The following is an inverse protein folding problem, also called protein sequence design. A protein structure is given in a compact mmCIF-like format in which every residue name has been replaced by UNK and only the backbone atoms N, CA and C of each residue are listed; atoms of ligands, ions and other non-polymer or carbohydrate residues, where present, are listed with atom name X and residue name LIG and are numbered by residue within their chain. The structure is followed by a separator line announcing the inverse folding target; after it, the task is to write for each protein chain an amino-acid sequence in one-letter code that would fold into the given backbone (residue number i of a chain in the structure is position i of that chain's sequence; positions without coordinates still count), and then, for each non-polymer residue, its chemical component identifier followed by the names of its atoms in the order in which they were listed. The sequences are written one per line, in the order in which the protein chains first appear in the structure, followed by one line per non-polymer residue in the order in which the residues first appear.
data_IF_134301000211
#
_entry.id   IF_134301000211
#
_cell.length_a   1.000
_cell.length_b   1.000
_cell.length_c   1.000
_cell.angle_alpha   90.00
_cell.angle_beta   90.00
_cell.angle_gamma   90.00
#
_symmetry.space_group_name_H-M   'P 1'
#
loop_
_entity.id
_entity.type
_entity.pdbx_description
1 polymer ?
#
# COMPACT_ATOMS: atom_id res chain seq x y z
N UNK A 1 6.39 4.50 14.02
CA UNK A 1 7.06 3.95 13.17
C UNK A 1 7.04 4.08 11.46
N UNK A 2 7.54 4.37 11.27
CA UNK A 2 7.38 4.43 9.65
C UNK A 2 7.42 3.38 8.97
N UNK A 3 6.31 3.37 7.83
CA UNK A 3 6.66 1.39 7.33
C UNK A 3 6.82 2.41 5.41
N UNK A 4 7.50 1.47 4.54
CA UNK A 4 8.07 1.86 3.77
C UNK A 4 7.56 0.64 2.63
N UNK A 5 6.22 1.23 1.67
CA UNK A 5 5.60 0.28 0.95
C UNK A 5 6.23 0.10 -0.12
N UNK A 6 7.03 -0.64 -0.48
CA UNK A 6 7.74 -1.27 -2.09
C UNK A 6 7.02 -2.39 -3.02
N UNK A 7 6.01 -1.84 -3.93
CA UNK A 7 5.30 -3.10 -4.55
C UNK A 7 5.59 -2.98 -5.75
N UNK A 8 5.91 -3.87 -6.52
CA UNK A 8 6.54 -4.01 -7.93
C UNK A 8 5.10 -4.59 -8.65
N UNK A 9 4.67 -3.78 -9.58
CA UNK A 9 3.27 -3.73 -10.52
C UNK A 9 3.42 -3.33 -11.74
N UNK A 10 3.25 -3.61 -12.86
CA UNK A 10 3.46 -3.15 -14.12
C UNK A 10 1.82 -2.79 -14.11
N UNK A 11 1.85 -1.79 -14.89
CA UNK A 11 0.57 -0.82 -14.96
C UNK A 11 0.08 -0.38 -16.93
N UNK A 12 -1.15 -0.23 -16.85
CA UNK A 12 -1.26 0.44 -18.11
C UNK A 12 -1.37 1.92 -17.83
N UNK A 13 -0.96 2.73 -19.12
CA UNK A 13 -0.95 3.99 -18.59
C UNK A 13 -2.20 4.93 -18.31
N UNK A 14 -2.24 5.64 -17.47
CA UNK A 14 -3.23 5.70 -16.71
C UNK A 14 -3.49 5.67 -15.78
N UNK A 15 -3.28 4.51 -15.45
CA UNK A 15 -3.58 3.17 -14.04
C UNK A 15 -2.52 3.99 -12.79
N UNK A 16 -2.83 3.87 -11.91
CA UNK A 16 -1.96 4.44 -10.15
C UNK A 16 -2.10 3.16 -9.47
N UNK A 17 -0.95 2.98 -8.87
CA UNK A 17 -1.10 1.97 -7.36
C UNK A 17 -1.39 2.86 -6.23
N UNK A 18 -2.26 2.33 -5.08
CA UNK A 18 -2.34 2.84 -3.63
C UNK A 18 -2.62 1.38 -2.66
N UNK A 19 -2.35 1.73 -1.66
CA UNK A 19 -2.56 0.96 -0.46
C UNK A 19 -3.45 1.29 0.55
N UNK A 20 -4.27 0.46 0.98
CA UNK A 20 -5.19 0.07 1.91
C UNK A 20 -5.06 -0.72 3.12
N UNK A 21 -5.94 -0.63 4.52
CA UNK A 21 -5.34 -1.58 5.26
C UNK A 21 -6.23 -1.25 6.32
N UNK A 22 -6.78 -2.20 7.33
CA UNK A 22 -7.61 -2.38 8.73
C UNK A 22 -7.27 -1.00 9.70
N UNK A 23 -5.90 -0.57 9.18
CA UNK A 23 -5.24 0.75 10.26
C UNK A 23 -6.20 2.01 9.58
N UNK A 24 -6.79 3.09 10.61
CA UNK A 24 -7.02 4.37 10.18
C UNK A 24 -6.00 5.33 9.37
N UNK A 25 -4.46 4.95 9.63
CA UNK A 25 -3.48 5.57 8.73
C UNK A 25 -3.31 4.74 7.16
N UNK A 26 -3.98 3.58 7.46
CA UNK A 26 -4.04 3.09 5.82
C UNK A 26 -5.74 2.69 5.62
N UNK A 27 -6.36 4.51 5.98
CA UNK A 27 -7.76 4.35 5.57
C UNK A 27 -9.04 3.30 5.73
N UNK A 28 -8.95 2.80 6.40
CA UNK A 28 -9.57 1.27 7.02
C UNK A 28 -10.77 0.92 5.87
N UNK A 29 -9.79 0.16 5.16
CA UNK A 29 -10.11 -0.69 4.15
C UNK A 29 -11.09 0.37 2.93
N UNK A 30 -11.09 1.54 3.11
CA UNK A 30 -11.79 2.26 2.28
C UNK A 30 -11.06 2.54 1.16
N UNK A 31 -11.29 2.09 -0.53
CA UNK A 31 -10.66 3.19 -1.70
C UNK A 31 -10.31 4.51 -1.39
N UNK A 32 -11.40 5.10 -1.38
CA UNK A 32 -12.06 6.30 -1.35
C UNK A 32 -10.48 7.32 -0.69
N UNK A 33 -9.81 6.51 0.51
CA UNK A 33 -8.67 6.76 1.50
C UNK A 33 -7.47 6.27 1.07
N UNK A 34 -7.78 5.69 0.41
CA UNK A 34 -6.36 4.49 0.55
C UNK A 34 -4.98 5.89 0.19
N UNK A 35 -3.89 5.25 0.58
CA UNK A 35 -2.80 5.98 0.54
C UNK A 35 -2.47 5.79 -1.10
N UNK A 36 -1.65 6.86 -1.83
CA UNK A 36 -1.34 6.81 -3.57
C UNK A 36 0.41 6.39 -2.88
N UNK A 37 0.64 5.49 -4.18
CA UNK A 37 1.82 5.46 -4.27
C UNK A 37 2.96 5.77 -5.79
N UNK A 38 4.13 6.22 -5.40
CA UNK A 38 4.60 6.79 -6.42
C UNK A 38 5.49 6.10 -7.36
N UNK A 39 5.28 5.88 -8.77
CA UNK A 39 5.81 5.17 -9.87
C UNK A 39 7.46 5.91 -9.99
N UNK A 40 7.85 7.01 -9.28
CA UNK A 40 8.81 7.41 -9.55
C UNK A 40 10.45 6.60 -9.68
N UNK A 41 10.25 5.06 -8.99
CA UNK A 41 10.93 4.05 -9.35
C UNK A 41 10.51 3.23 -10.09
N UNK A 42 9.61 3.02 -10.48
CA UNK A 42 8.52 2.10 -11.52
C UNK A 42 9.50 1.46 -12.50
N UNK A 43 9.39 0.13 -12.51
CA UNK A 43 8.06 -0.77 -12.13
C UNK A 43 7.84 -0.76 -10.44
N UNK A 44 8.66 -0.18 -9.39
CA UNK A 44 8.51 -0.35 -8.26
C UNK A 44 7.80 0.99 -7.73
N UNK A 45 6.49 0.49 -7.04
CA UNK A 45 5.43 1.86 -6.54
C UNK A 45 5.93 1.73 -5.34
N UNK A 46 6.24 2.96 -4.33
CA UNK A 46 6.52 3.56 -3.45
C UNK A 46 5.64 4.83 -2.20
N UNK A 47 5.50 3.91 -1.03
CA UNK A 47 4.95 5.18 0.40
C UNK A 47 5.61 4.82 1.40
N UNK A 48 5.58 5.71 1.91
CA UNK A 48 6.09 5.77 3.12
C UNK A 48 5.17 6.16 4.16
N UNK A 49 4.58 5.53 5.30
CA UNK A 49 3.31 5.76 6.11
C UNK A 49 3.64 5.85 7.11
N UNK A 50 3.36 6.81 8.76
CA UNK A 50 3.63 6.37 9.64
C UNK A 50 2.42 5.74 10.54
N UNK A 51 2.85 4.71 11.21
CA UNK A 51 1.41 3.68 11.88
C UNK A 51 2.21 3.59 13.52
N UNK A 52 1.23 3.27 14.16
CA UNK A 52 1.29 3.03 15.70
C UNK A 52 2.84 2.21 15.38
N UNK A 53 3.42 2.16 16.50
CA UNK A 53 4.39 1.75 17.26
C UNK A 53 4.38 0.08 17.81
N UNK A 54 4.62 -1.11 17.32
CA UNK A 54 4.28 -2.12 17.72
C UNK A 54 2.73 -2.83 17.52
N UNK A 55 2.34 -1.67 16.07
CA UNK A 55 1.21 -2.42 15.44
C UNK A 55 1.19 -3.32 14.80
N UNK A 56 0.54 -4.52 14.95
CA UNK A 56 0.05 -5.43 13.97
C UNK A 56 -0.97 -5.19 13.07
N UNK A 57 -0.83 -5.22 11.46
CA UNK A 57 -2.21 -4.86 10.52
C UNK A 57 -2.29 -5.61 9.60
N UNK A 58 -3.48 -5.17 8.56
CA UNK A 58 -3.47 -6.16 7.19
C UNK A 58 -3.73 -5.30 6.38
N UNK A 59 -3.04 -5.22 4.95
CA UNK A 59 -3.62 -4.26 3.98
C UNK A 59 -3.63 -5.23 2.62
N UNK A 60 -4.02 -3.97 1.89
CA UNK A 60 -3.69 -4.61 0.59
C UNK A 60 -3.44 -3.41 -0.61
N UNK A 61 -2.58 -3.80 -1.68
CA UNK A 61 -2.74 -2.50 -2.84
C UNK A 61 -3.91 -2.89 -3.40
N UNK A 62 -4.40 -1.51 -3.60
CA UNK A 62 -5.27 -1.65 -5.20
C UNK A 62 -4.77 -0.82 -6.33
N UNK A 63 -5.27 -0.91 -7.57
CA UNK A 63 -5.03 -0.34 -8.40
C UNK A 63 -6.45 0.25 -9.14
N UNK A 64 -6.17 1.30 -8.92
CA UNK A 64 -7.15 2.39 -9.27
C UNK A 64 -6.84 2.74 -10.61
N UNK A 65 -7.53 2.44 -11.89
CA UNK A 65 -7.49 2.69 -13.42
C UNK A 65 -8.16 3.75 -14.09
N UNK A 66 -7.31 3.77 -15.22
CA UNK A 66 -7.88 5.10 -15.78
C UNK A 66 -9.18 5.41 -16.27
N UNK A 67 -10.13 4.81 -15.99
CA UNK A 67 -11.85 4.73 -16.25
C UNK A 67 -12.15 4.61 -15.11
N UNK A 68 -11.70 4.93 -13.34
CA UNK A 68 -12.10 5.15 -12.69
C UNK A 68 -12.56 3.85 -11.56
N UNK A 69 -12.35 2.63 -12.57
CA UNK A 69 -12.13 1.11 -11.86
C UNK A 69 -11.25 0.78 -10.77
N UNK A 70 -11.80 0.75 -9.45
CA UNK A 70 -11.00 0.00 -8.32
C UNK A 70 -10.68 -1.66 -8.67
N UNK A 71 -9.31 -1.82 -8.72
CA UNK A 71 -8.98 -3.50 -8.72
C UNK A 71 -7.98 -3.88 -7.38
N UNK A 72 -8.59 -4.55 -6.71
CA UNK A 72 -8.09 -5.19 -5.47
C UNK A 72 -6.82 -6.24 -5.90
N UNK A 73 -6.03 -6.35 -4.87
CA UNK A 73 -5.05 -7.60 -5.40
C UNK A 73 -6.01 -8.55 -4.95
N UNK A 74 -5.03 -10.01 -5.53
CA UNK A 74 -6.04 -11.74 -5.09
C UNK A 74 -6.17 -11.58 -3.46
N UNK A 75 -7.01 -12.48 -2.89
CA UNK A 75 -6.85 -12.92 -1.62
C UNK A 75 -5.48 -13.59 -1.42
N UNK A 76 -5.18 -14.02 0.05
CA UNK A 76 -5.63 -13.29 1.46
C UNK A 76 -4.75 -11.84 1.37
N UNK A 77 -5.43 -11.39 2.56
CA UNK A 77 -4.67 -10.13 2.62
C UNK A 77 -3.38 -10.26 2.97
N UNK A 78 -2.31 -9.33 3.14
CA UNK A 78 -0.74 -9.21 3.47
C UNK A 78 -0.88 -8.66 5.11
N UNK A 79 -0.24 -9.04 5.46
CA UNK A 79 -0.21 -9.35 7.01
C UNK A 79 1.06 -8.69 7.50
N UNK A 80 1.46 -7.28 8.55
CA UNK A 80 2.64 -6.69 8.76
C UNK A 80 2.71 -6.62 10.17
N UNK A 81 3.77 -6.77 11.19
CA UNK A 81 4.18 -5.79 12.37
C UNK A 81 5.22 -4.92 12.38
N UNK A 82 5.12 -4.19 12.59
CA UNK A 82 5.98 -3.04 13.00
C UNK A 82 6.91 -2.96 13.95
N UNK A 83 8.15 -2.67 13.98
CA UNK A 83 8.79 -2.69 15.43
C UNK A 83 8.27 -1.47 16.44
N UNK A 84 9.00 -1.25 17.68
CA UNK A 84 8.27 -0.33 18.45
C UNK A 84 9.30 0.93 18.17
N UNK A 85 9.80 1.26 17.45
CA UNK A 85 10.70 2.38 17.26
C UNK A 85 11.44 2.45 15.34
N UNK A 86 11.61 3.45 14.78
CA UNK A 86 12.67 3.13 13.50
C UNK A 86 11.53 3.00 12.23
N UNK A 87 11.87 2.00 11.14
CA UNK A 87 11.24 2.06 10.36
C UNK A 87 11.40 0.25 9.73
N UNK A 88 10.52 -0.25 8.52
CA UNK A 88 10.32 -1.57 8.43
C UNK A 88 9.84 -0.89 7.08
N UNK A 89 10.53 -1.77 6.00
CA UNK A 89 10.45 -1.46 4.24
C UNK A 89 9.60 -3.13 3.83
N UNK A 90 8.53 -3.16 3.28
CA UNK A 90 7.82 -3.84 2.96
C UNK A 90 7.77 -4.13 1.46
N UNK A 91 8.34 -4.93 1.12
CA UNK A 91 8.51 -5.14 -0.30
C UNK A 91 8.03 -6.42 -0.89
N UNK A 92 6.88 -5.75 -2.04
CA UNK A 92 5.86 -6.59 -2.42
C UNK A 92 5.93 -6.88 -4.15
N UNK A 93 5.17 -7.71 -4.19
CA UNK A 93 4.44 -7.83 -6.20
C UNK A 93 3.67 -8.22 -5.87
N UNK A 94 2.90 -7.17 -6.60
CA UNK A 94 1.61 -7.70 -7.35
C UNK A 94 1.10 -8.75 -8.75
#
# INVERSE_FOLDING_TARGET
VTVNFAVTATTTFGDNIFVTGNLTQLGSWAPANSIALSAATYPVWRAAVQVPAGASFQYKYIRKTASGGVVWESDPNRSATVPSSGSVTLNDSW
#
